data_IF_174904551376
#
_entry.id   IF_174904551376
#
_cell.length_a   1.000
_cell.length_b   1.000
_cell.length_c   1.000
_cell.angle_alpha   90.00
_cell.angle_beta   90.00
_cell.angle_gamma   90.00
#
_symmetry.space_group_name_H-M   'P 1'
#
loop_
_entity.id
_entity.type
_entity.pdbx_description
1 polymer ?
#
# COMPACT_ATOMS: atom_id res chain seq x y z
N UNK A 1 16.13 5.18 2.62
CA UNK A 1 16.85 5.72 3.75
C UNK A 1 17.93 4.66 3.81
N UNK A 2 17.78 3.12 3.69
CA UNK A 2 18.67 2.77 4.10
C UNK A 2 19.97 2.80 2.92
N UNK A 3 19.77 2.48 1.72
CA UNK A 3 20.71 2.59 0.48
C UNK A 3 21.79 4.22 0.64
N UNK A 4 21.32 5.07 1.04
CA UNK A 4 21.89 5.85 1.17
C UNK A 4 22.83 6.24 2.68
N UNK A 5 22.33 5.35 3.24
CA UNK A 5 22.97 5.23 4.82
C UNK A 5 24.10 4.57 4.30
N UNK A 6 24.28 2.90 3.80
CA UNK A 6 25.00 2.31 3.16
C UNK A 6 26.00 3.15 2.62
N UNK A 7 26.20 3.96 1.50
CA UNK A 7 26.66 4.79 0.92
C UNK A 7 27.45 5.87 1.69
N UNK A 8 26.87 6.62 2.41
CA UNK A 8 27.49 7.38 3.61
C UNK A 8 28.51 6.65 4.33
N UNK A 9 28.13 5.36 4.88
CA UNK A 9 29.16 4.68 5.72
C UNK A 9 30.34 3.92 4.94
N UNK A 10 29.68 3.62 3.69
CA UNK A 10 31.28 3.44 2.78
C UNK A 10 32.21 4.49 2.95
N UNK A 11 31.24 5.74 2.66
CA UNK A 11 32.53 6.83 2.38
C UNK A 11 33.23 7.03 3.12
N UNK A 12 32.52 6.79 4.76
CA UNK A 12 33.22 7.53 5.91
C UNK A 12 34.25 6.08 6.37
N UNK A 13 34.17 5.12 6.06
CA UNK A 13 34.93 3.71 6.37
C UNK A 13 36.09 3.93 5.43
N UNK A 14 35.90 4.63 4.20
CA UNK A 14 37.20 4.60 3.14
C UNK A 14 37.75 6.15 3.02
N UNK A 15 37.26 7.30 4.08
CA UNK A 15 38.04 8.54 3.80
C UNK A 15 39.20 8.24 4.59
N UNK A 16 40.12 8.86 4.34
CA UNK A 16 41.92 8.77 4.85
C UNK A 16 41.83 9.91 5.69
N UNK A 17 41.02 11.36 5.66
CA UNK A 17 41.21 12.01 6.06
C UNK A 17 40.00 12.54 6.60
N UNK A 18 39.65 14.09 7.47
CA UNK A 18 38.61 14.74 7.93
C UNK A 18 38.27 15.34 6.87
N UNK A 19 38.06 15.04 5.23
CA UNK A 19 37.46 15.31 4.37
C UNK A 19 36.32 15.81 4.04
N UNK A 20 35.24 16.36 3.40
CA UNK A 20 34.38 17.19 3.21
C UNK A 20 33.40 16.36 2.83
N UNK A 21 31.97 16.36 3.12
CA UNK A 21 30.86 15.30 2.63
C UNK A 21 31.17 15.25 1.48
N UNK A 22 31.41 14.34 0.31
CA UNK A 22 31.17 14.52 -1.06
C UNK A 22 29.46 15.06 -1.63
N UNK A 23 29.41 16.47 -2.71
CA UNK A 23 28.32 16.66 -3.12
C UNK A 23 26.92 15.72 -3.55
N UNK A 24 27.72 14.54 -4.33
CA UNK A 24 26.44 13.39 -4.45
C UNK A 24 26.11 12.80 -3.30
N UNK A 25 26.61 12.19 -2.43
CA UNK A 25 25.87 12.13 -1.28
C UNK A 25 25.03 13.01 -0.09
N UNK A 26 25.52 14.19 -0.48
CA UNK A 26 24.04 15.42 -0.26
C UNK A 26 23.11 15.62 -0.93
N UNK A 27 23.35 15.27 -2.49
CA UNK A 27 22.15 15.05 -3.25
C UNK A 27 21.57 14.20 -3.15
N UNK A 28 21.47 12.78 -2.91
CA UNK A 28 21.24 11.13 -1.99
C UNK A 28 20.46 12.01 -1.15
N UNK A 29 21.09 12.32 0.00
CA UNK A 29 20.34 12.54 1.48
C UNK A 29 19.43 13.95 1.19
N UNK A 30 19.05 14.62 0.27
CA UNK A 30 18.15 16.01 0.13
C UNK A 30 17.02 15.00 -0.42
N UNK A 31 17.42 14.12 -1.55
CA UNK A 31 16.35 13.18 -1.83
C UNK A 31 15.32 12.47 -1.07
N UNK A 32 16.31 11.88 -0.14
CA UNK A 32 15.14 10.84 0.98
C UNK A 32 14.84 12.26 1.92
N UNK A 33 15.35 12.98 2.15
CA UNK A 33 14.77 14.13 3.19
C UNK A 33 13.24 14.61 2.73
N UNK A 34 13.60 14.43 1.63
CA UNK A 34 12.02 15.35 0.39
C UNK A 34 10.98 14.47 1.40
N UNK A 35 11.24 13.24 1.39
CA UNK A 35 9.96 12.61 1.55
C UNK A 35 10.01 11.83 2.69
N UNK A 36 10.64 11.80 3.75
CA UNK A 36 10.90 11.53 4.88
C UNK A 36 11.02 12.83 6.47
N UNK A 37 11.23 14.68 5.64
CA UNK A 37 11.73 15.24 6.48
C UNK A 37 12.97 15.21 6.55
N UNK A 38 13.42 17.05 6.81
CA UNK A 38 14.78 17.11 6.94
C UNK A 38 15.24 16.51 8.32
N UNK A 39 14.74 16.36 9.14
CA UNK A 39 14.75 16.15 10.57
C UNK A 39 15.21 15.05 10.63
N UNK A 40 14.36 13.83 10.79
CA UNK A 40 14.54 13.02 10.71
C UNK A 40 15.63 12.21 9.87
N UNK A 41 15.66 12.86 8.62
CA UNK A 41 17.23 12.78 7.85
C UNK A 41 18.34 12.72 8.14
N UNK A 42 18.57 14.01 8.88
CA UNK A 42 19.77 14.42 9.47
C UNK A 42 20.11 13.31 10.85
N UNK A 43 19.44 13.35 11.93
CA UNK A 43 19.75 12.17 13.04
C UNK A 43 19.70 11.34 12.46
N UNK A 44 19.03 10.08 10.99
CA UNK A 44 19.18 9.10 11.20
C UNK A 44 20.68 8.78 10.21
N UNK A 45 20.70 9.57 8.98
CA UNK A 45 21.72 9.73 8.83
C UNK A 45 23.37 10.11 9.12
N UNK A 46 23.08 11.10 10.34
CA UNK A 46 24.11 11.54 11.47
C UNK A 46 24.85 12.81 9.95
N UNK A 47 23.80 13.91 9.46
CA UNK A 47 24.20 14.72 8.85
C UNK A 47 24.30 16.17 9.31
N UNK A 48 24.71 17.15 9.26
CA UNK A 48 24.35 18.65 9.87
C UNK A 48 23.13 19.18 9.55
N UNK A 49 22.44 19.66 9.95
CA UNK A 49 20.96 19.73 9.34
C UNK A 49 21.06 21.14 8.85
N UNK A 50 21.43 21.73 8.83
CA UNK A 50 21.65 23.13 8.23
C UNK A 50 21.84 22.97 6.66
N UNK A 51 22.85 22.36 6.22
CA UNK A 51 23.52 22.21 5.12
C UNK A 51 22.31 20.99 4.31
N UNK A 52 22.20 20.31 5.27
CA UNK A 52 20.86 19.64 4.36
C UNK A 52 19.86 20.25 4.39
N UNK A 53 19.47 20.68 4.83
CA UNK A 53 18.07 22.26 4.99
C UNK A 53 18.64 22.70 3.42
N UNK A 54 19.53 23.27 2.96
CA UNK A 54 20.33 24.26 1.91
C UNK A 54 20.35 23.05 0.70
N UNK A 55 20.66 21.73 0.58
CA UNK A 55 20.83 20.83 -0.28
C UNK A 55 18.98 20.28 -0.68
N UNK A 56 17.72 20.54 0.36
CA UNK A 56 16.89 19.94 0.10
C UNK A 56 16.27 21.50 -0.38
N UNK A 57 16.58 22.49 -0.28
CA UNK A 57 15.79 23.55 -0.60
C UNK A 57 16.58 23.94 -2.86
N UNK A 58 17.90 24.08 -2.51
CA UNK A 58 18.56 24.08 -3.94
C UNK A 58 18.62 23.29 -4.59
N UNK A 59 18.18 21.98 -4.71
CA UNK A 59 17.74 20.96 -5.28
C UNK A 59 16.66 21.70 -6.17
N UNK A 60 16.42 21.75 -7.46
CA UNK A 60 15.71 22.61 -8.46
C UNK A 60 14.06 21.35 -7.75
N UNK A 61 12.83 21.58 -7.87
CA UNK A 61 11.85 20.76 -7.35
C UNK A 61 11.97 20.10 -8.88
N UNK A 62 12.37 18.80 -8.90
CA UNK A 62 12.29 17.58 -9.77
C UNK A 62 10.97 17.81 -10.41
N UNK A 63 11.05 18.57 -11.65
CA UNK A 63 9.62 18.62 -12.64
C UNK A 63 8.46 16.87 -11.95
N UNK A 64 7.66 16.47 -10.80
CA UNK A 64 6.91 15.75 -11.00
C UNK A 64 6.42 15.76 -11.96
N UNK A 65 6.61 15.66 -13.59
CA UNK A 65 5.10 14.83 -14.37
C UNK A 65 4.38 14.40 -13.32
N UNK A 66 3.62 15.05 -12.64
CA UNK A 66 2.12 15.00 -12.18
C UNK A 66 1.55 14.84 -13.62
N UNK A 67 1.13 13.62 -14.00
CA UNK A 67 0.23 12.86 -14.92
C UNK A 67 -0.77 13.41 -13.38
N UNK A 68 -1.53 14.40 -14.23
CA UNK A 68 -2.67 14.62 -13.55
C UNK A 68 -3.67 13.62 -13.47
N UNK A 69 -3.98 13.38 -12.30
CA UNK A 69 -4.75 11.64 -11.78
C UNK A 69 -5.90 12.00 -12.74
N UNK A 70 -6.63 10.84 -13.23
CA UNK A 70 -7.11 10.84 -14.52
C UNK A 70 -8.29 10.08 -13.62
N UNK A 71 -9.65 10.61 -13.46
CA UNK A 71 -10.51 10.38 -12.81
C UNK A 71 -11.21 9.04 -13.61
N UNK A 72 -11.37 8.06 -13.53
CA UNK A 72 -11.83 6.80 -13.85
C UNK A 72 -13.40 6.42 -12.82
N UNK A 73 -14.44 6.84 -13.45
CA UNK A 73 -15.70 6.24 -13.29
C UNK A 73 -15.55 5.01 -13.01
N UNK A 74 -15.58 4.13 -11.99
CA UNK A 74 -16.26 2.97 -11.90
C UNK A 74 -17.46 2.57 -12.08
N UNK A 75 -18.18 1.92 -12.97
CA UNK A 75 -19.73 1.59 -13.46
C UNK A 75 -19.48 0.32 -12.82
N UNK A 76 -20.87 0.35 -11.45
CA UNK A 76 -21.00 -0.78 -11.20
C UNK A 76 -21.97 -1.37 -12.12
N UNK A 77 -22.00 -2.73 -12.45
CA UNK A 77 -23.74 -3.43 -12.74
C UNK A 77 -24.23 -3.15 -11.55
N UNK A 78 -25.81 -3.08 -12.16
CA UNK A 78 -26.89 -2.72 -11.25
C UNK A 78 -26.72 -3.87 -10.59
N UNK A 79 -27.48 -3.54 -9.14
CA UNK A 79 -27.78 -4.96 -8.44
C UNK A 79 -28.18 -6.19 -8.93
N UNK A 80 -27.66 -7.01 -9.29
CA UNK A 80 -28.49 -8.53 -9.39
C UNK A 80 -29.86 -8.45 -8.56
N UNK A 81 -31.21 -8.54 -9.08
CA UNK A 81 -32.11 -8.36 -8.46
C UNK A 81 -32.48 -9.15 -7.57
N UNK A 82 -32.64 -9.29 -6.58
CA UNK A 82 -32.48 -9.54 -4.49
C UNK A 82 -33.23 -11.45 -5.38
N UNK A 83 -32.96 -12.06 -5.56
CA UNK A 83 -33.60 -13.41 -5.49
C UNK A 83 -33.95 -13.88 -4.30
N UNK A 84 -35.04 -14.62 -3.94
CA UNK A 84 -35.86 -15.14 -3.31
C UNK A 84 -36.06 -16.56 -3.24
N UNK A 85 -35.34 -17.03 -2.52
CA UNK A 85 -35.60 -18.57 -2.32
C UNK A 85 -36.51 -19.30 -1.12
N UNK A 86 -37.10 -20.42 -1.56
CA UNK A 86 -37.59 -21.38 -0.04
C UNK A 86 -37.27 -22.67 -0.39
N UNK A 87 -36.52 -23.01 0.54
CA UNK A 87 -36.02 -24.13 0.92
C UNK A 87 -36.80 -25.07 1.66
N UNK A 88 -37.59 -25.90 1.36
CA UNK A 88 -37.90 -27.04 2.07
C UNK A 88 -37.29 -28.15 2.31
N UNK A 89 -37.22 -28.96 3.56
CA UNK A 89 -36.37 -29.86 3.78
C UNK A 89 -37.48 -30.75 4.78
N UNK A 90 -37.80 -31.88 4.32
CA UNK A 90 -38.45 -33.16 4.55
C UNK A 90 -37.24 -34.64 5.43
N UNK A 91 -37.66 -34.60 6.69
CA UNK A 91 -37.09 -35.60 7.27
C UNK A 91 -37.67 -36.06 8.52
N UNK A 92 -37.08 -37.58 8.58
CA UNK A 92 -37.68 -38.38 10.18
C UNK A 92 -38.54 -37.42 10.94
N UNK A 93 -37.78 -36.48 10.95
CA UNK A 93 -38.12 -35.36 12.80
C UNK A 93 -39.18 -34.41 11.92
N UNK A 94 -40.10 -34.57 11.15
CA UNK A 94 -41.27 -33.21 10.30
C UNK A 94 -40.23 -32.53 9.17
N UNK A 95 -41.19 -31.62 8.81
CA UNK A 95 -40.94 -30.78 7.54
C UNK A 95 -40.45 -29.15 8.52
N UNK A 96 -39.06 -28.77 7.68
CA UNK A 96 -38.56 -27.41 7.89
C UNK A 96 -38.30 -26.58 6.78
N UNK A 97 -38.76 -25.08 6.90
CA UNK A 97 -38.98 -24.37 5.80
C UNK A 97 -37.80 -23.17 5.76
N UNK A 98 -36.91 -22.60 5.27
CA UNK A 98 -36.28 -21.96 4.86
C UNK A 98 -36.49 -20.72 3.98
N UNK A 99 -37.23 -20.02 4.46
CA UNK A 99 -37.42 -18.30 3.74
C UNK A 99 -35.92 -17.98 3.55
N UNK A 100 -35.36 -17.81 2.34
CA UNK A 100 -34.41 -16.87 2.18
C UNK A 100 -34.24 -15.63 0.94
N UNK A 101 -33.87 -14.51 1.56
CA UNK A 101 -33.61 -12.87 0.61
C UNK A 101 -32.18 -12.60 -0.02
N UNK A 102 -32.17 -12.41 -1.06
CA UNK A 102 -30.90 -12.35 -1.52
C UNK A 102 -29.77 -13.00 -1.66
N UNK A 103 -30.00 -14.73 -2.48
CA UNK A 103 -29.41 -15.82 -2.24
C UNK A 103 -28.09 -15.31 -3.74
N UNK A 104 -27.49 -15.69 -3.38
CA UNK A 104 -26.39 -15.79 -5.15
C UNK A 104 -26.56 -16.95 -5.26
N UNK A 105 -25.91 -17.22 -6.70
CA UNK A 105 -25.93 -18.70 -7.41
C UNK A 105 -24.90 -19.40 -6.81
N UNK A 106 -23.57 -19.08 -6.07
CA UNK A 106 -22.85 -19.15 -5.12
C UNK A 106 -23.13 -20.32 -3.89
N UNK A 107 -24.21 -19.62 -3.23
CA UNK A 107 -24.62 -19.37 -2.02
C UNK A 107 -25.35 -20.70 -2.16
N UNK A 108 -26.47 -20.96 -3.45
CA UNK A 108 -27.29 -22.31 -3.66
C UNK A 108 -26.29 -23.40 -3.54
N UNK A 109 -25.25 -23.15 -4.42
CA UNK A 109 -24.36 -24.47 -4.83
C UNK A 109 -23.57 -24.68 -3.66
N UNK A 110 -22.83 -23.79 -2.61
CA UNK A 110 -22.31 -24.41 -1.40
C UNK A 110 -23.68 -24.86 -0.85
N UNK A 111 -24.56 -24.56 -0.18
CA UNK A 111 -25.73 -25.23 0.32
C UNK A 111 -26.05 -26.69 -0.39
N UNK A 112 -26.36 -26.85 -1.67
CA UNK A 112 -26.81 -28.08 -2.34
C UNK A 112 -25.45 -29.16 -2.05
N UNK A 113 -23.90 -28.71 -2.21
CA UNK A 113 -23.30 -29.22 -1.48
C UNK A 113 -22.90 -30.41 -0.63
N UNK A 114 -23.44 -29.06 0.65
CA UNK A 114 -23.18 -29.69 2.30
C UNK A 114 -24.03 -30.60 2.60
N UNK A 115 -25.41 -30.15 2.03
CA UNK A 115 -26.83 -31.00 1.95
C UNK A 115 -26.57 -32.44 1.50
N UNK A 116 -25.86 -32.66 0.14
CA UNK A 116 -25.48 -34.18 -0.23
C UNK A 116 -24.34 -34.47 0.49
N UNK A 117 -23.46 -33.81 0.83
CA UNK A 117 -21.94 -34.39 1.66
C UNK A 117 -22.93 -35.20 3.26
N UNK A 118 -23.54 -34.55 3.42
CA UNK A 118 -24.35 -35.27 4.82
C UNK A 118 -25.84 -36.08 4.60
N UNK A 119 -26.38 -36.07 3.65
CA UNK A 119 -27.39 -36.95 3.42
C UNK A 119 -26.83 -38.27 3.50
#
# INVERSE_FOLDING_TARGET
MQKVYRRLERWRTTRRERTPIPKPLWVAAAAVAREHGVFRTSKVLHLEFNKLKEFVQSAKPRKRTTTVPQFVELVTAPPAGVSECVIELEGRHGKIRIQWKGITASDLGELSRILWERA
#
